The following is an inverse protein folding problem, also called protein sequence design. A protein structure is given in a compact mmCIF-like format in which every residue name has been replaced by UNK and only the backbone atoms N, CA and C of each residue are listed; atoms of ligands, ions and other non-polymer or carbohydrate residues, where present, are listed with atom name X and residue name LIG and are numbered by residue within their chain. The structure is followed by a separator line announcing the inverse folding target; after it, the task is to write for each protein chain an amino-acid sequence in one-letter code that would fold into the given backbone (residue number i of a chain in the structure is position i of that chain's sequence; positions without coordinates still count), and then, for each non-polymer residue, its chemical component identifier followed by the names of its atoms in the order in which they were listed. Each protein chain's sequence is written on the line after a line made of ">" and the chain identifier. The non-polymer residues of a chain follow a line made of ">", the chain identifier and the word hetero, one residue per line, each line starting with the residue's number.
data_IF_901754230336
#
_entry.id   IF_901754230336
#
_cell.length_a   1.000
_cell.length_b   1.000
_cell.length_c   1.000
_cell.angle_alpha   90.00
_cell.angle_beta   90.00
_cell.angle_gamma   90.00
#
_symmetry.space_group_name_H-M   'P 1'
#
loop_
_entity.id
_entity.type
_entity.pdbx_description
1 polymer ?
#
# COMPACT_ATOMS: atom_id res chain seq x y z
N UNK A 1 -14.69 13.46 -11.90
CA UNK A 1 -15.35 12.21 -11.77
C UNK A 1 -14.42 11.79 -11.09
N UNK A 2 -14.27 11.16 -9.78
CA UNK A 2 -12.96 10.54 -9.15
C UNK A 2 -12.53 8.99 -9.35
N UNK A 3 -11.37 8.95 -9.50
CA UNK A 3 -10.43 7.61 -9.15
C UNK A 3 -11.32 6.46 -8.51
N UNK A 4 -11.89 6.85 -7.62
CA UNK A 4 -12.65 5.39 -6.68
C UNK A 4 -13.95 4.73 -7.40
N UNK A 5 -13.90 5.44 -8.75
CA UNK A 5 -15.70 5.18 -9.28
C UNK A 5 -14.94 4.00 -10.29
N UNK A 6 -13.80 3.62 -10.56
CA UNK A 6 -13.63 1.87 -11.27
C UNK A 6 -13.11 1.23 -10.00
N UNK A 7 -12.99 1.43 -8.85
CA UNK A 7 -12.69 0.63 -7.75
C UNK A 7 -14.35 0.09 -6.93
N UNK A 8 -15.01 1.22 -7.11
CA UNK A 8 -16.55 1.14 -6.52
C UNK A 8 -17.48 0.94 -7.98
N UNK A 9 -17.41 0.10 -8.58
CA UNK A 9 -18.06 -0.49 -9.93
C UNK A 9 -19.81 0.64 -10.33
N UNK A 10 -19.53 0.95 -11.25
CA UNK A 10 -21.13 0.65 -12.00
C UNK A 10 -21.48 -0.67 -12.46
N UNK A 11 -22.60 -0.55 -12.27
CA UNK A 11 -23.62 -2.14 -12.30
C UNK A 11 -23.22 -3.03 -13.88
N UNK A 12 -22.38 -4.07 -13.16
CA UNK A 12 -22.49 -4.93 -14.39
C UNK A 12 -21.96 -6.27 -13.89
N UNK A 13 -22.90 -7.41 -13.27
CA UNK A 13 -22.09 -8.53 -12.56
C UNK A 13 -21.10 -9.32 -12.77
N UNK A 14 -20.20 -9.60 -11.97
CA UNK A 14 -19.08 -10.95 -12.23
C UNK A 14 -18.22 -10.87 -11.40
N UNK A 15 -17.91 -9.32 -10.42
CA UNK A 15 -16.46 -9.49 -9.70
C UNK A 15 -16.52 -8.56 -8.87
N UNK A 16 -17.87 -9.77 -7.29
CA UNK A 16 -17.38 -8.81 -6.69
C UNK A 16 -15.89 -8.23 -6.10
N UNK A 17 -15.32 -6.80 -6.16
CA UNK A 17 -14.45 -6.44 -5.55
C UNK A 17 -14.79 -6.67 -4.19
N UNK A 18 -14.37 -7.63 -3.62
CA UNK A 18 -14.52 -8.02 -2.12
C UNK A 18 -13.16 -6.75 -1.37
N UNK A 19 -13.35 -6.68 -0.05
CA UNK A 19 -12.26 -5.57 0.58
C UNK A 19 -11.62 -6.64 1.22
N UNK A 20 -11.75 -8.04 1.45
CA UNK A 20 -11.58 -9.36 1.91
C UNK A 20 -9.79 -9.73 1.58
N UNK A 21 -9.54 -9.61 2.66
CA UNK A 21 -7.89 -10.47 2.47
C UNK A 21 -7.53 -11.86 1.48
N UNK A 22 -7.69 -12.11 0.42
CA UNK A 22 -7.05 -12.89 -0.12
C UNK A 22 -6.21 -13.98 0.64
N UNK A 23 -6.14 -15.53 0.45
CA UNK A 23 -5.31 -16.61 0.99
C UNK A 23 -3.73 -15.99 1.06
N UNK A 24 -3.17 -15.36 0.12
CA UNK A 24 -1.95 -14.71 0.14
C UNK A 24 -1.65 -13.56 0.83
N UNK A 25 -2.62 -12.89 1.22
CA UNK A 25 -2.43 -11.63 1.58
C UNK A 25 -2.91 -11.93 2.96
N UNK A 26 -3.53 -12.85 3.76
CA UNK A 26 -3.69 -13.22 5.00
C UNK A 26 -2.02 -14.50 5.38
N UNK A 27 -1.59 -14.89 4.78
CA UNK A 27 -0.25 -15.78 4.67
C UNK A 27 0.70 -14.72 5.05
N UNK A 28 0.87 -13.55 4.55
CA UNK A 28 2.12 -12.38 4.99
C UNK A 28 1.51 -11.77 5.78
N UNK A 29 0.33 -11.24 5.98
CA UNK A 29 -0.15 -10.50 7.89
C UNK A 29 -0.09 -11.49 8.76
N UNK A 30 0.14 -12.69 8.50
CA UNK A 30 -0.19 -13.40 9.87
C UNK A 30 1.58 -13.88 10.24
N UNK A 31 2.38 -13.85 9.31
CA UNK A 31 3.78 -13.69 9.29
C UNK A 31 4.30 -12.40 10.16
N UNK A 32 3.86 -11.89 9.97
CA UNK A 32 3.97 -10.09 9.99
C UNK A 32 3.12 -10.29 11.79
N UNK A 33 2.85 -10.81 12.09
CA UNK A 33 2.04 -11.18 13.90
C UNK A 33 2.44 -11.99 14.10
N UNK A 34 3.24 -13.42 13.13
CA UNK A 34 4.15 -14.04 14.17
C UNK A 34 5.29 -13.25 14.78
N UNK A 35 5.75 -11.96 14.35
CA UNK A 35 7.05 -11.28 14.82
C UNK A 35 6.67 -10.90 16.25
N UNK A 36 5.60 -10.95 16.80
CA UNK A 36 4.63 -10.29 17.98
C UNK A 36 3.84 -11.72 18.90
N UNK A 37 4.47 -12.63 18.28
CA UNK A 37 3.88 -13.44 18.78
C UNK A 37 4.97 -14.06 20.39
N UNK A 38 4.04 -14.17 21.53
CA UNK A 38 4.89 -13.91 22.60
C UNK A 38 4.89 -13.00 23.50
N UNK A 39 4.58 -12.10 23.11
CA UNK A 39 4.32 -10.67 23.49
C UNK A 39 3.60 -9.92 23.92
N UNK A 40 3.37 -9.56 25.32
CA UNK A 40 2.09 -9.15 25.75
C UNK A 40 1.77 -7.57 25.35
N UNK A 41 0.75 -7.61 24.67
CA UNK A 41 0.11 -6.32 24.39
C UNK A 41 -0.86 -5.23 25.10
N UNK A 42 -0.54 -3.94 25.38
CA UNK A 42 -1.64 -3.50 26.49
C UNK A 42 -2.75 -3.41 25.61
N UNK A 43 -4.08 -3.41 26.12
CA UNK A 43 -5.46 -3.47 25.40
C UNK A 43 -5.59 -2.08 24.85
N UNK A 44 -4.64 -0.87 25.27
CA UNK A 44 -5.23 0.42 24.91
C UNK A 44 -4.58 0.80 23.40
N UNK A 45 -3.27 -0.12 22.91
CA UNK A 45 -2.83 -0.16 21.95
C UNK A 45 -3.40 -1.35 21.06
N UNK A 46 -4.38 -2.45 21.27
CA UNK A 46 -4.19 -3.50 21.07
C UNK A 46 -4.44 -3.13 19.38
N UNK A 47 -5.61 -2.94 19.09
CA UNK A 47 -6.49 -2.39 18.00
C UNK A 47 -5.65 -1.78 17.01
N UNK A 48 -5.16 -0.50 17.43
CA UNK A 48 -4.23 0.68 16.62
C UNK A 48 -2.98 -0.72 16.18
N UNK A 49 -2.16 -1.29 17.15
CA UNK A 49 -1.37 -2.61 16.74
C UNK A 49 -1.79 -3.36 15.30
N UNK A 50 -2.94 -4.31 16.18
CA UNK A 50 -3.52 -5.04 14.97
C UNK A 50 -4.13 -4.18 13.58
N UNK A 51 -4.01 -3.12 13.36
CA UNK A 51 -4.76 -2.76 12.39
C UNK A 51 -2.92 -2.16 11.30
N UNK A 52 -2.32 -1.76 12.29
CA UNK A 52 -1.06 -1.46 11.66
C UNK A 52 -0.16 -2.61 11.15
N UNK A 53 0.18 -3.88 12.33
CA UNK A 53 0.23 -5.19 11.50
C UNK A 53 -0.22 -5.64 10.06
N UNK A 54 -1.78 -5.34 10.22
CA UNK A 54 -2.27 -5.96 9.11
C UNK A 54 -2.06 -4.62 7.51
N UNK A 55 -1.63 -3.82 8.13
CA UNK A 55 -1.30 -2.58 6.92
C UNK A 55 -0.27 -2.82 6.70
N UNK A 56 0.76 -3.51 7.46
CA UNK A 56 2.31 -3.92 7.11
C UNK A 56 2.40 -4.97 6.73
N UNK A 57 1.74 -6.24 6.80
CA UNK A 57 1.51 -7.36 5.87
C UNK A 57 1.14 -7.28 4.84
N UNK A 58 0.25 -6.67 4.55
CA UNK A 58 -0.49 -5.70 2.72
C UNK A 58 0.59 -5.35 2.25
N UNK A 59 1.33 -4.28 2.82
CA UNK A 59 2.49 -3.71 2.19
C UNK A 59 3.71 -4.36 1.66
N UNK A 60 3.99 -4.98 3.00
CA UNK A 60 5.27 -6.35 2.55
C UNK A 60 4.72 -7.02 1.51
N UNK A 61 3.37 -7.52 1.54
CA UNK A 61 3.19 -8.44 0.56
C UNK A 61 3.01 -7.45 -1.35
N UNK A 62 2.86 -6.34 -1.12
CA UNK A 62 2.64 -6.08 -2.53
C UNK A 62 3.90 -5.61 -2.69
N UNK A 63 4.93 -5.24 -1.83
CA UNK A 63 6.28 -4.87 -2.45
C UNK A 63 7.29 -6.31 -2.68
N UNK A 64 6.47 -7.25 -2.63
CA UNK A 64 6.82 -8.50 -3.19
C UNK A 64 6.58 -8.78 -4.24
N UNK A 65 5.03 -8.99 -4.47
CA UNK A 65 4.79 -8.81 -5.61
C UNK A 65 5.79 -8.00 -6.61
N UNK A 66 5.60 -6.46 -6.57
CA UNK A 66 6.08 -5.37 -7.20
C UNK A 66 7.75 -6.28 -7.82
N UNK A 67 8.47 -6.75 -6.85
CA UNK A 67 9.77 -7.45 -6.92
C UNK A 67 9.27 -8.50 -8.00
N UNK A 68 8.31 -9.51 -7.71
CA UNK A 68 7.99 -10.58 -8.98
C UNK A 68 7.64 -9.37 -10.07
N UNK A 69 6.97 -8.71 -10.35
CA UNK A 69 6.81 -8.65 -11.73
C UNK A 69 7.85 -7.84 -12.22
N UNK A 70 8.69 -7.54 -11.62
CA UNK A 70 10.12 -6.41 -12.50
C UNK A 70 10.85 -8.17 -12.54
N UNK A 71 11.34 -9.48 -11.98
CA UNK A 71 12.12 -10.11 -12.54
C UNK A 71 11.57 -10.75 -13.98
N UNK A 72 12.72 -10.88 -14.96
CA UNK A 72 12.69 -10.82 -16.23
C UNK A 72 11.53 -12.54 -16.75
N UNK A 73 11.88 -13.07 -15.87
CA UNK A 73 11.37 -14.55 -16.24
C UNK A 73 9.69 -15.06 -15.70
N UNK A 74 9.13 -13.86 -15.28
CA UNK A 74 7.84 -13.20 -15.05
C UNK A 74 7.27 -12.70 -15.81
N UNK A 75 7.33 -12.44 -16.83
CA UNK A 75 7.29 -11.19 -17.77
C UNK A 75 5.69 -11.31 -18.30
N UNK A 76 5.00 -12.92 -18.41
CA UNK A 76 3.93 -13.45 -18.50
C UNK A 76 2.97 -12.94 -17.20
N UNK A 77 3.35 -13.05 -16.11
CA UNK A 77 2.73 -12.55 -14.53
C UNK A 77 2.43 -11.10 -14.55
N UNK A 78 3.67 -10.04 -15.08
CA UNK A 78 3.96 -8.95 -14.44
C UNK A 78 2.28 -7.68 -14.47
N UNK A 79 2.00 -8.13 -15.61
CA UNK A 79 0.60 -7.16 -15.11
C UNK A 79 0.10 -7.90 -13.74
N UNK A 80 -0.68 -9.18 -13.86
CA UNK A 80 -0.92 -9.61 -12.56
C UNK A 80 -0.26 -9.46 -10.88
N UNK A 81 0.77 -9.62 -11.18
CA UNK A 81 1.13 -9.16 -10.38
C UNK A 81 1.21 -7.65 -9.64
N UNK A 82 1.10 -6.84 -10.59
CA UNK A 82 1.07 -5.29 -10.42
C UNK A 82 -0.16 -5.06 -9.92
N UNK A 83 -1.10 -5.92 -10.23
CA UNK A 83 -2.57 -5.72 -10.31
C UNK A 83 -2.60 -6.23 -8.66
N UNK A 84 -2.29 -7.31 -8.29
CA UNK A 84 -2.32 -7.67 -6.99
C UNK A 84 -1.84 -6.49 -5.91
N UNK A 85 -0.17 -6.05 -6.30
CA UNK A 85 0.33 -4.93 -5.42
C UNK A 85 -0.62 -3.80 -5.13
N UNK A 86 -0.87 -3.54 -6.59
CA UNK A 86 -2.21 -2.03 -6.36
C UNK A 86 -3.55 -2.62 -5.64
N UNK A 87 -3.93 -3.43 -5.73
CA UNK A 87 -4.94 -3.80 -4.67
C UNK A 87 -4.72 -4.10 -3.18
N UNK A 88 -3.15 -4.73 -2.66
CA UNK A 88 -2.87 -4.93 -1.28
C UNK A 88 -2.66 -3.54 -0.51
N UNK A 89 -1.82 -2.99 -1.27
CA UNK A 89 -1.42 -1.35 -0.95
C UNK A 89 -2.64 -0.46 -0.73
N UNK A 90 -3.54 -0.76 -1.67
CA UNK A 90 -5.03 0.40 -0.74
C UNK A 90 -5.91 0.15 -0.08
N UNK A 91 -5.67 -1.53 0.32
CA UNK A 91 -6.02 -2.16 1.50
C UNK A 91 -5.39 -1.74 2.70
N UNK A 92 -4.01 -1.61 2.65
CA UNK A 92 -3.14 -1.03 3.40
C UNK A 92 -3.07 0.33 4.11
N UNK A 93 -3.46 1.43 3.16
CA UNK A 93 -3.70 2.54 3.23
C UNK A 93 -5.21 3.00 3.78
N UNK A 94 -6.42 1.67 3.48
CA UNK A 94 -7.78 1.88 3.71
C UNK A 94 -7.83 1.45 5.32
N UNK A 95 -7.23 0.40 5.79
CA UNK A 95 -6.88 -0.50 7.31
C UNK A 95 -6.18 1.14 8.00
N UNK A 96 -5.19 1.35 7.67
CA UNK A 96 -3.80 2.42 8.27
C UNK A 96 -3.57 3.37 7.92
N UNK A 97 -3.66 4.47 7.74
CA UNK A 97 -3.52 5.58 6.73
C UNK A 97 -2.34 6.32 6.78
N UNK A 98 -1.04 5.29 6.94
CA UNK A 98 0.10 6.27 6.52
C UNK A 98 0.24 6.80 5.16
N UNK A 99 0.83 7.82 4.84
CA UNK A 99 1.33 8.40 3.61
C UNK A 99 1.85 7.87 3.01
N UNK A 100 2.67 7.08 3.53
CA UNK A 100 3.66 6.65 2.41
C UNK A 100 3.11 5.26 1.64
N UNK A 101 2.00 4.68 1.98
CA UNK A 101 1.35 4.12 1.25
C UNK A 101 0.93 4.59 -0.02
N UNK A 102 0.68 5.71 0.12
CA UNK A 102 0.12 6.47 -0.87
C UNK A 102 1.27 6.61 -2.21
N UNK A 103 2.55 7.12 -2.00
CA UNK A 103 3.41 7.11 -2.35
C UNK A 103 3.74 5.80 -3.17
N UNK A 104 3.89 4.52 -2.31
CA UNK A 104 3.67 3.37 -3.04
C UNK A 104 2.46 3.22 -4.26
N UNK A 105 1.42 3.41 -3.81
CA UNK A 105 0.33 3.51 -4.60
C UNK A 105 0.57 4.09 -6.15
N UNK A 106 1.28 5.14 -6.15
CA UNK A 106 1.87 5.94 -7.17
C UNK A 106 2.92 5.06 -7.69
N UNK A 107 3.81 4.83 -7.05
CA UNK A 107 4.66 3.93 -8.14
C UNK A 107 4.24 2.65 -8.84
N UNK A 108 3.27 1.91 -8.18
CA UNK A 108 2.83 1.55 -8.78
C UNK A 108 1.77 1.52 -10.16
N UNK A 109 1.27 2.71 -9.74
CA UNK A 109 0.47 2.97 -11.09
C UNK A 109 1.34 3.18 -12.19
N UNK A 110 2.23 3.72 -11.81
CA UNK A 110 3.76 4.11 -12.68
C UNK A 110 4.39 2.95 -13.78
N UNK A 111 4.26 2.16 -12.71
CA UNK A 111 4.61 0.72 -13.27
C UNK A 111 3.77 0.05 -14.55
N UNK A 112 2.18 0.37 -13.55
CA UNK A 112 1.53 0.13 -15.02
C UNK A 112 0.76 0.74 -15.65
N UNK A 113 2.08 1.85 -16.24
CA UNK A 113 1.88 3.15 -17.33
C UNK A 113 0.37 4.30 -16.99
N UNK A 114 -0.19 4.12 -15.23
CA UNK A 114 -1.48 5.08 -15.43
C UNK A 114 -1.43 6.14 -14.65
N UNK A 115 -0.51 6.97 -15.63
CA UNK A 115 0.30 8.05 -15.13
C UNK A 115 -0.56 9.42 -14.68
N UNK A 116 -2.05 9.37 -14.78
CA UNK A 116 -2.65 10.39 -14.61
C UNK A 116 -3.18 10.24 -12.51
N UNK A 117 -3.36 8.60 -12.42
CA UNK A 117 -3.46 8.14 -11.67
C UNK A 117 -2.28 8.14 -10.17
N UNK A 118 -0.92 7.81 -11.01
CA UNK A 118 -0.08 8.02 -10.14
C UNK A 118 0.11 9.61 -9.71
N UNK A 119 0.40 10.42 -10.96
CA UNK A 119 -0.06 11.91 -10.43
C UNK A 119 -1.04 12.33 -9.03
N UNK A 120 -1.91 11.99 -9.40
CA UNK A 120 -2.90 12.21 -8.12
C UNK A 120 -2.35 11.99 -6.90
N UNK A 121 -2.00 10.14 -6.99
CA UNK A 121 -1.63 9.62 -5.58
C UNK A 121 -0.28 10.14 -5.23
N UNK A 122 0.77 10.59 -5.68
CA UNK A 122 1.86 11.87 -5.46
C UNK A 122 1.37 13.17 -4.81
N UNK A 123 0.28 13.80 -5.56
CA UNK A 123 -0.64 14.80 -5.13
C UNK A 123 -0.88 14.84 -3.40
N UNK A 124 -1.81 13.66 -3.86
CA UNK A 124 -2.82 13.35 -2.09
C UNK A 124 -1.49 12.94 -1.53
N UNK A 125 -0.12 12.11 -1.83
CA UNK A 125 1.03 11.83 -0.80
C UNK A 125 1.70 12.99 -0.03
N UNK A 126 1.85 13.98 -0.77
CA UNK A 126 2.70 15.69 -0.63
C UNK A 126 1.65 16.01 0.69
N UNK A 127 0.38 16.41 0.16
CA UNK A 127 -0.64 17.19 0.98
C UNK A 127 -0.79 16.18 2.53
N UNK A 128 -0.83 15.13 2.57
CA UNK A 128 -0.96 14.28 3.40
C UNK A 128 -0.14 14.19 4.57
N UNK A 129 1.43 14.05 3.82
CA UNK A 129 2.52 14.30 4.53
C UNK A 129 2.74 15.33 4.82
N UNK A 130 2.74 16.46 4.78
CA UNK A 130 2.62 17.91 5.75
C UNK A 130 1.66 18.07 6.25
N UNK A 131 0.72 17.24 6.41
CA UNK A 131 -0.41 17.57 7.82
C UNK A 131 0.17 16.31 8.90
N UNK A 132 1.10 15.19 8.28
CA UNK A 132 1.00 13.79 9.33
C UNK A 132 1.74 14.22 10.40
N UNK A 133 1.24 13.40 11.40
CA UNK A 133 2.09 13.60 12.94
C UNK A 133 2.16 12.37 13.07
N UNK A 134 3.50 11.83 12.99
CA UNK A 134 3.62 10.29 13.68
C UNK A 134 3.67 10.21 14.81
N UNK A 135 3.45 8.99 15.25
CA UNK A 135 3.18 8.47 16.93
C UNK A 135 3.84 7.51 16.54
N UNK A 136 4.40 6.53 18.08
CA UNK A 136 5.29 5.62 18.73
C UNK A 136 5.14 4.45 17.80
N UNK A 137 3.81 3.90 17.30
CA UNK A 137 3.56 2.92 16.77
C UNK A 137 3.92 3.05 15.17
N UNK A 138 3.58 4.61 14.33
CA UNK A 138 4.01 4.92 13.17
C UNK A 138 5.22 4.61 13.18
N UNK A 139 6.18 5.01 13.45
CA UNK A 139 7.46 4.75 13.52
C UNK A 139 8.13 3.23 13.55
N UNK A 140 7.28 2.43 14.20
CA UNK A 140 7.80 0.88 14.25
C UNK A 140 6.91 1.08 12.87
N UNK A 141 6.15 0.71 12.41
CA UNK A 141 5.02 0.77 11.06
C UNK A 141 6.26 1.26 9.72
N UNK A 142 6.88 2.27 9.98
CA UNK A 142 7.50 2.74 8.85
C UNK A 142 8.80 1.97 8.72
N UNK A 143 9.27 1.65 10.12
CA UNK A 143 10.40 0.67 9.85
C UNK A 143 11.77 1.59 9.15
N UNK A 144 12.48 0.66 8.05
CA UNK A 144 13.75 1.79 7.37
C UNK A 144 12.94 2.47 6.07
N UNK A 145 11.49 3.04 6.31
CA UNK A 145 11.28 3.60 4.99
C UNK A 145 11.69 4.75 4.85
N UNK A 146 12.40 5.42 3.92
CA UNK A 146 12.69 7.04 4.23
C UNK A 146 11.81 7.87 3.06
N UNK A 147 11.20 8.59 4.19
CA UNK A 147 9.71 9.37 4.10
C UNK A 147 10.23 10.52 3.71
N UNK A 148 11.34 11.37 3.98
CA UNK A 148 12.24 12.63 3.36
C UNK A 148 12.54 12.08 1.75
N UNK A 149 13.41 11.32 2.02
CA UNK A 149 13.54 10.61 -0.05
C UNK A 149 12.12 10.15 -0.67
N UNK A 150 11.29 10.06 -0.08
CA UNK A 150 10.09 9.44 -0.50
C UNK A 150 9.36 10.68 -1.20
N UNK A 151 9.46 12.27 -0.19
CA UNK A 151 8.98 13.29 -1.03
C UNK A 151 9.73 13.84 -1.40
N UNK A 152 10.74 13.81 -1.70
CA UNK A 152 11.81 14.22 -2.58
C UNK A 152 11.60 13.62 -4.24
N UNK A 153 11.06 12.29 -4.13
CA UNK A 153 11.21 11.58 -5.22
C UNK A 153 9.75 11.68 -5.65
N UNK A 154 8.92 12.05 -5.07
CA UNK A 154 7.47 12.17 -5.33
C UNK A 154 7.69 13.64 -5.92
N UNK A 155 8.47 15.00 -5.02
CA UNK A 155 8.31 16.59 -5.75
C UNK A 155 8.67 16.42 -7.00
N UNK A 156 9.97 15.48 -7.33
CA UNK A 156 10.88 15.28 -8.78
C UNK A 156 9.65 15.03 -9.90
N UNK A 157 8.81 13.60 -9.46
CA UNK A 157 8.04 12.94 -10.31
C UNK A 157 6.75 13.39 -11.30
N UNK A 158 6.36 14.68 -10.14
CA UNK A 158 5.59 15.82 -10.66
C UNK A 158 5.52 17.05 -11.66
N UNK A 159 7.68 17.52 -11.61
CA UNK A 159 8.09 18.58 -11.93
C UNK A 159 8.85 17.99 -13.38
N UNK A 160 9.31 16.88 -13.07
CA UNK A 160 10.55 16.50 -14.03
C UNK A 160 9.51 16.04 -15.13
N UNK A 161 8.55 16.98 -16.29
CA UNK A 161 8.18 16.63 -17.38
C UNK A 161 9.17 16.37 -19.02
#
# INVERSE_FOLDING_TARGET
>A
MGLFSGLFGSKNRSATTTFDLTDEEILEVNKTFDLLKGYAVHPSVADKLKQGLTARGLANYAADRIMWAEFPSQHTERERNINKAIAAIGKAYSIYQLPIYLYDLACYFELKDMRNDAREMFERFLARQAQYKDDQLDKIFLGDRDVDEAKILASQKLHGR
#
